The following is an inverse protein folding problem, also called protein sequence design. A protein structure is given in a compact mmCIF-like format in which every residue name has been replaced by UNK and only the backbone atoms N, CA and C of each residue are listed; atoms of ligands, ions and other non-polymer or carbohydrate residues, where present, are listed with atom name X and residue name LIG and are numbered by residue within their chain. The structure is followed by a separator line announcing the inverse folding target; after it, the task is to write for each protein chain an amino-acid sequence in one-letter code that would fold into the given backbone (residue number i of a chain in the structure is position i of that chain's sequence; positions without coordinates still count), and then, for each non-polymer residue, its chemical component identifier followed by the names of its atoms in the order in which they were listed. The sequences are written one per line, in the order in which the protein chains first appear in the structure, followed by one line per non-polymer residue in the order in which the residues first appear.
data_IF_863012459763
#
_entry.id   IF_863012459763
#
_cell.length_a   1.000
_cell.length_b   1.000
_cell.length_c   1.000
_cell.angle_alpha   90.00
_cell.angle_beta   90.00
_cell.angle_gamma   90.00
#
_symmetry.space_group_name_H-M   'P 1'
#
loop_
_entity.id
_entity.type
_entity.pdbx_description
1 polymer ?
#
# COMPACT_ATOMS: atom_id res chain seq x y z
N UNK A 1 -3.69 -45.34 -35.26
CA UNK A 1 -2.59 -44.67 -35.52
C UNK A 1 -1.74 -44.09 -35.03
N UNK A 2 -0.46 -44.46 -34.38
CA UNK A 2 0.35 -43.04 -33.55
C UNK A 2 1.78 -43.20 -34.31
N UNK A 3 2.37 -42.14 -34.50
CA UNK A 3 3.04 -41.56 -33.07
C UNK A 3 3.11 -40.37 -32.88
N UNK A 4 3.29 -39.70 -31.83
CA UNK A 4 4.30 -39.19 -31.23
C UNK A 4 4.87 -37.63 -31.68
N UNK A 5 5.13 -36.16 -30.77
CA UNK A 5 5.59 -36.10 -29.77
C UNK A 5 5.50 -34.28 -30.02
N UNK A 6 5.29 -33.83 -28.18
CA UNK A 6 7.02 -34.13 -27.32
C UNK A 6 5.48 -33.74 -25.94
N UNK A 7 5.74 -34.31 -24.71
CA UNK A 7 6.49 -33.92 -23.47
C UNK A 7 5.99 -32.75 -22.70
N UNK A 8 5.70 -32.24 -21.63
CA UNK A 8 5.73 -33.45 -20.29
C UNK A 8 5.18 -33.24 -19.67
N UNK A 9 4.02 -33.98 -18.75
CA UNK A 9 2.97 -34.15 -17.84
C UNK A 9 4.21 -33.84 -16.36
N UNK A 10 2.90 -33.81 -15.28
CA UNK A 10 2.56 -34.19 -13.77
C UNK A 10 4.14 -33.80 -12.61
N UNK A 11 3.91 -32.90 -11.91
CA UNK A 11 4.15 -33.26 -10.29
C UNK A 11 2.65 -33.05 -9.80
N UNK A 12 1.98 -33.39 -9.62
CA UNK A 12 0.99 -33.34 -8.44
C UNK A 12 1.72 -34.19 -7.40
N UNK A 13 2.65 -33.48 -6.40
CA UNK A 13 3.05 -33.83 -4.87
C UNK A 13 2.38 -34.75 -4.39
N UNK A 14 2.35 -36.47 -4.68
CA UNK A 14 1.91 -37.26 -3.50
C UNK A 14 2.56 -37.19 -2.18
N UNK A 15 1.89 -37.64 -1.55
CA UNK A 15 2.61 -37.91 -0.20
C UNK A 15 3.21 -39.08 0.08
N UNK A 16 4.69 -39.26 0.36
CA UNK A 16 4.88 -40.39 1.11
C UNK A 16 5.77 -40.23 1.92
N UNK A 17 5.83 -40.50 3.34
CA UNK A 17 6.23 -40.23 4.32
C UNK A 17 7.84 -41.06 4.45
N UNK A 18 8.48 -39.84 4.70
CA UNK A 18 9.76 -40.60 5.90
C UNK A 18 9.88 -39.59 6.52
N UNK A 19 9.82 -40.62 8.32
CA UNK A 19 9.39 -39.72 9.47
C UNK A 19 10.99 -39.52 9.73
N UNK A 20 10.65 -37.89 10.05
CA UNK A 20 11.96 -37.35 10.98
C UNK A 20 11.01 -36.45 12.22
N UNK A 21 11.09 -37.47 13.46
CA UNK A 21 11.27 -36.50 14.68
C UNK A 21 10.73 -35.73 14.78
N UNK A 22 10.14 -34.73 15.55
CA UNK A 22 9.94 -33.88 16.27
C UNK A 22 10.31 -32.31 15.76
N UNK A 23 9.39 -31.28 15.40
CA UNK A 23 10.03 -29.98 15.76
C UNK A 23 8.10 -29.55 15.36
N UNK A 24 7.79 -29.04 16.33
CA UNK A 24 6.69 -27.75 15.90
C UNK A 24 6.50 -26.96 14.87
N UNK A 25 5.88 -27.09 13.27
CA UNK A 25 6.21 -26.31 12.47
C UNK A 25 5.23 -24.90 12.84
N UNK A 26 6.33 -23.75 13.35
CA UNK A 26 4.99 -23.11 13.75
C UNK A 26 4.51 -22.47 12.06
N UNK A 27 3.16 -22.22 11.84
CA UNK A 27 2.81 -21.93 10.93
C UNK A 27 3.32 -20.38 10.72
N UNK A 28 4.34 -19.92 9.90
CA UNK A 28 4.94 -18.66 9.35
C UNK A 28 3.30 -18.25 8.81
N UNK A 29 3.14 -16.59 9.39
CA UNK A 29 2.17 -16.05 8.98
C UNK A 29 2.54 -15.75 7.23
N UNK A 30 2.19 -15.73 6.92
CA UNK A 30 2.09 -15.49 5.55
C UNK A 30 2.57 -13.78 5.45
N UNK A 31 3.49 -13.43 4.76
CA UNK A 31 3.95 -12.13 5.13
C UNK A 31 3.51 -11.64 4.01
N UNK A 32 2.11 -11.22 4.65
CA UNK A 32 1.87 -9.70 4.31
C UNK A 32 2.77 -8.67 3.36
N UNK A 33 3.00 -8.45 2.54
CA UNK A 33 3.71 -7.56 1.99
C UNK A 33 3.23 -5.75 2.36
N UNK A 34 3.86 -5.71 3.69
CA UNK A 34 4.07 -4.59 4.62
C UNK A 34 4.75 -3.69 3.85
N UNK A 35 4.54 -2.77 2.77
CA UNK A 35 4.77 -1.61 2.78
C UNK A 35 4.28 -0.68 3.46
N UNK A 36 3.47 -0.47 4.36
CA UNK A 36 3.15 0.27 5.23
C UNK A 36 3.92 0.83 5.87
N UNK A 37 4.71 2.42 5.62
CA UNK A 37 5.42 3.31 6.18
C UNK A 37 5.29 4.20 6.47
N UNK A 38 5.95 5.79 7.67
CA UNK A 38 5.50 6.15 8.40
C UNK A 38 5.87 7.53 7.77
N UNK A 39 5.31 8.39 8.07
CA UNK A 39 5.48 9.75 7.82
C UNK A 39 5.20 10.45 8.40
N UNK A 40 5.28 12.19 8.56
CA UNK A 40 4.71 13.38 8.46
C UNK A 40 4.31 14.09 7.84
N UNK A 41 2.82 14.90 8.00
CA UNK A 41 1.88 15.90 7.42
C UNK A 41 3.12 17.05 7.18
N UNK A 42 3.03 17.76 6.16
CA UNK A 42 4.31 18.75 6.00
C UNK A 42 3.50 20.22 5.64
N UNK A 43 2.13 20.08 5.28
CA UNK A 43 1.22 21.11 5.14
C UNK A 43 0.83 21.69 6.33
N UNK A 44 0.76 22.48 6.20
CA UNK A 44 0.11 23.87 7.49
C UNK A 44 -1.14 22.94 7.90
N UNK A 45 -2.12 22.59 6.86
CA UNK A 45 -3.38 21.88 7.40
C UNK A 45 -3.65 20.96 5.85
N UNK A 46 -4.37 20.06 5.95
CA UNK A 46 -4.86 19.32 4.55
C UNK A 46 -5.97 18.46 5.24
N UNK A 47 -6.80 18.34 3.72
CA UNK A 47 -8.25 17.66 4.16
C UNK A 47 -7.62 16.25 3.73
N UNK A 48 -7.89 15.07 4.76
CA UNK A 48 -8.30 13.86 4.45
C UNK A 48 -9.39 13.54 4.14
N UNK A 49 -9.30 13.26 2.99
CA UNK A 49 -10.77 12.39 1.86
C UNK A 49 -10.80 11.24 1.80
N UNK A 50 -12.05 11.10 1.06
CA UNK A 50 -12.62 9.57 1.18
C UNK A 50 -11.88 8.92 0.22
N UNK A 51 -12.05 9.49 -1.03
CA UNK A 51 -11.21 9.52 -2.52
C UNK A 51 -9.90 9.86 -3.07
N UNK A 52 -9.27 9.61 -4.06
CA UNK A 52 -7.87 10.43 -4.51
C UNK A 52 -8.38 11.35 -5.70
N UNK A 53 -9.50 12.54 -5.01
CA UNK A 53 -10.09 13.47 -6.13
C UNK A 53 -9.83 15.03 -4.97
N UNK A 54 -9.85 15.94 -5.40
CA UNK A 54 -10.28 17.41 -5.08
C UNK A 54 -11.09 17.87 -4.47
N UNK A 55 -12.41 16.88 -4.81
CA UNK A 55 -13.87 17.25 -4.94
C UNK A 55 -14.41 16.59 -3.69
N UNK A 56 -13.59 15.09 -3.28
CA UNK A 56 -13.98 14.14 -2.68
C UNK A 56 -14.27 15.00 -1.09
N UNK A 57 -15.48 14.11 -0.75
CA UNK A 57 -15.66 14.59 0.93
C UNK A 57 -14.26 13.95 1.66
N UNK A 58 -14.54 15.58 2.86
CA UNK A 58 -13.13 14.94 3.72
C UNK A 58 -13.48 14.18 5.02
N UNK A 59 -13.00 13.43 5.45
CA UNK A 59 -13.15 12.21 6.59
C UNK A 59 -12.51 13.15 7.82
N UNK A 60 -12.08 14.74 7.44
CA UNK A 60 -11.22 15.67 8.31
C UNK A 60 -10.26 15.89 7.89
N UNK A 61 -9.54 16.71 9.02
CA UNK A 61 -8.06 17.46 8.26
C UNK A 61 -6.90 17.50 9.03
N UNK A 62 -5.92 17.08 8.36
CA UNK A 62 -4.88 16.58 8.83
C UNK A 62 -4.02 18.13 9.46
N UNK A 63 -2.99 18.06 10.45
CA UNK A 63 -2.12 19.46 10.58
C UNK A 63 -0.49 19.09 10.37
N UNK A 64 0.10 20.13 10.27
CA UNK A 64 1.78 19.90 10.39
C UNK A 64 2.49 19.23 11.51
N UNK A 65 3.14 18.09 11.10
CA UNK A 65 3.36 17.23 12.04
C UNK A 65 2.48 16.21 12.52
N UNK A 66 1.46 15.96 11.89
CA UNK A 66 0.31 14.98 12.00
C UNK A 66 1.24 13.67 11.43
N UNK A 67 1.35 12.47 11.99
CA UNK A 67 1.78 11.15 12.78
C UNK A 67 1.14 10.89 10.82
N UNK A 68 1.49 10.22 9.58
CA UNK A 68 0.95 9.29 8.98
C UNK A 68 1.00 8.13 8.73
N UNK A 69 0.88 6.96 8.67
CA UNK A 69 0.95 5.34 8.19
C UNK A 69 0.02 5.32 6.95
N UNK A 70 1.26 5.39 5.77
CA UNK A 70 0.57 5.19 4.13
C UNK A 70 0.78 3.72 3.64
N UNK A 71 -0.14 3.12 3.35
CA UNK A 71 -0.58 2.32 2.42
C UNK A 71 -0.52 2.13 1.19
N UNK A 72 -0.78 3.28 0.47
CA UNK A 72 -0.79 3.06 -0.98
C UNK A 72 -0.87 4.54 -1.72
N UNK A 73 0.03 4.32 -2.82
CA UNK A 73 -0.13 5.93 -3.48
C UNK A 73 -1.44 5.79 -4.79
N UNK A 74 -2.15 6.76 -5.32
CA UNK A 74 -3.13 6.94 -5.91
C UNK A 74 -2.92 8.26 -6.86
N UNK A 75 -2.90 7.79 -8.19
CA UNK A 75 -2.79 8.76 -9.21
C UNK A 75 -4.06 9.02 -10.02
N UNK A 76 -4.58 10.67 -9.63
CA UNK A 76 -5.88 10.65 -10.39
C UNK A 76 -5.61 11.35 -11.92
N UNK A 77 -5.94 10.49 -12.97
CA UNK A 77 -5.38 11.50 -14.20
C UNK A 77 -6.06 12.07 -15.17
N UNK A 78 -7.49 12.72 -14.46
CA UNK A 78 -7.97 13.65 -14.75
C UNK A 78 -7.64 15.11 -14.09
N UNK A 79 -7.31 15.18 -12.78
CA UNK A 79 -6.64 15.83 -11.77
C UNK A 79 -5.17 16.07 -12.33
N UNK A 80 -4.25 15.42 -12.88
CA UNK A 80 -2.73 15.22 -12.89
C UNK A 80 -2.40 15.14 -11.55
N UNK A 81 -3.02 14.68 -10.16
CA UNK A 81 -2.48 14.98 -9.32
C UNK A 81 -2.44 13.46 -8.60
N UNK A 82 -1.78 13.42 -7.27
CA UNK A 82 -0.97 11.93 -6.72
C UNK A 82 -1.52 12.49 -5.49
N UNK A 83 -1.85 11.29 -4.78
CA UNK A 83 -2.38 11.16 -3.30
C UNK A 83 -1.96 10.24 -2.30
N UNK A 84 -1.61 10.36 -1.33
CA UNK A 84 -1.24 9.19 -0.15
C UNK A 84 -2.79 8.95 0.04
N UNK A 85 -2.86 7.85 0.34
CA UNK A 85 -3.80 7.02 1.27
C UNK A 85 -2.84 6.39 2.36
N UNK A 86 -3.76 6.97 3.65
CA UNK A 86 -3.01 6.55 4.79
C UNK A 86 -4.22 6.50 6.23
N UNK A 87 -3.38 6.62 7.37
CA UNK A 87 -4.23 7.15 8.48
C UNK A 87 -3.58 7.93 9.02
N UNK A 88 -4.28 9.09 9.13
CA UNK A 88 -2.99 10.00 9.84
C UNK A 88 -3.72 10.05 11.41
N UNK A 89 -2.80 10.09 12.38
CA UNK A 89 -3.06 10.21 13.69
C UNK A 89 -2.48 11.52 14.34
N UNK A 90 -3.73 12.27 14.43
CA UNK A 90 -3.34 13.74 15.14
C UNK A 90 -2.61 14.26 16.21
N UNK A 91 -1.94 14.90 16.26
CA UNK A 91 -0.86 15.12 17.74
C UNK A 91 -1.84 16.17 18.27
N UNK A 92 -3.01 16.60 18.17
CA UNK A 92 -3.48 17.01 19.51
C UNK A 92 -4.47 16.39 20.12
N UNK A 93 -4.82 15.38 19.73
CA UNK A 93 -6.33 14.83 19.96
C UNK A 93 -6.11 13.57 20.19
N UNK A 94 -5.11 12.68 19.68
CA UNK A 94 -4.54 11.38 19.19
C UNK A 94 -5.80 10.63 17.95
N UNK A 95 -6.81 11.78 18.04
CA UNK A 95 -7.77 11.25 16.55
C UNK A 95 -7.10 10.28 15.40
N UNK A 96 -7.33 9.32 15.30
CA UNK A 96 -7.04 8.76 13.99
C UNK A 96 -8.11 8.97 12.76
N UNK A 97 -7.84 9.44 11.70
CA UNK A 97 -8.30 9.53 10.47
C UNK A 97 -7.88 9.14 8.92
N UNK A 98 -8.55 8.09 8.43
CA UNK A 98 -7.75 7.58 7.50
C UNK A 98 -8.52 7.61 6.01
N UNK A 99 -8.14 8.09 5.09
CA UNK A 99 -8.27 8.38 3.75
C UNK A 99 -7.35 8.97 3.12
N UNK A 100 -7.54 9.90 2.23
CA UNK A 100 -6.29 10.24 0.69
C UNK A 100 -5.81 11.63 1.14
N UNK A 101 -4.89 12.17 1.23
CA UNK A 101 -4.05 13.36 1.66
C UNK A 101 -3.79 13.65 0.14
N UNK A 102 -3.26 14.81 -0.03
CA UNK A 102 -2.68 15.30 -1.12
C UNK A 102 -1.06 14.59 -1.18
N UNK A 103 -0.33 14.43 -2.09
CA UNK A 103 0.93 13.74 -2.02
C UNK A 103 2.24 15.10 -1.67
N UNK A 104 1.97 16.54 -2.04
CA UNK A 104 2.65 17.26 -1.58
C UNK A 104 2.33 17.19 -0.05
N UNK A 105 1.50 16.98 0.68
CA UNK A 105 1.57 17.10 2.09
C UNK A 105 1.77 16.03 2.61
N UNK A 106 1.47 14.64 2.14
CA UNK A 106 2.22 13.69 2.87
C UNK A 106 3.39 12.79 1.92
N UNK A 107 4.02 13.37 1.19
CA UNK A 107 5.12 12.77 0.63
C UNK A 107 6.01 12.15 1.14
N UNK A 108 6.30 10.84 1.32
CA UNK A 108 7.23 9.86 2.39
C UNK A 108 8.72 10.25 1.45
N UNK A 109 8.99 10.50 0.42
CA UNK A 109 10.12 10.68 0.30
C UNK A 109 10.49 11.80 -0.03
N UNK A 110 10.08 13.41 0.98
CA UNK A 110 10.44 14.39 1.14
C UNK A 110 10.19 15.46 0.15
N UNK A 111 11.43 15.55 -0.45
CA UNK A 111 11.56 16.52 -1.90
C UNK A 111 11.13 15.95 -3.22
N UNK A 112 11.23 14.15 -2.85
CA UNK A 112 11.52 13.77 -4.27
C UNK A 112 9.87 13.64 -4.78
N UNK A 113 9.98 14.46 -6.18
CA UNK A 113 8.45 14.65 -7.22
C UNK A 113 7.84 13.14 -7.01
N UNK A 114 6.33 13.40 -7.18
CA UNK A 114 6.15 12.44 -7.18
C UNK A 114 6.06 11.18 -8.68
N UNK A 115 5.67 10.03 -7.93
CA UNK A 115 6.04 9.25 -9.23
C UNK A 115 5.48 9.42 -10.35
N UNK A 116 6.13 9.38 -11.20
CA UNK A 116 5.98 9.38 -12.68
C UNK A 116 4.99 8.51 -13.17
N UNK A 117 3.77 8.24 -13.68
CA UNK A 117 2.73 7.40 -14.34
C UNK A 117 3.84 7.01 -15.32
N UNK A 118 3.38 5.32 -15.36
CA UNK A 118 3.70 4.80 -16.22
C UNK A 118 3.45 5.62 -17.80
N UNK A 119 3.79 5.74 -18.81
CA UNK A 119 3.25 6.40 -20.29
C UNK A 119 2.98 5.20 -20.87
N UNK A 120 2.13 4.92 -21.15
CA UNK A 120 1.32 3.33 -22.13
C UNK A 120 1.80 3.71 -23.47
N UNK A 121 2.52 2.97 -23.66
CA UNK A 121 3.20 2.68 -24.99
C UNK A 121 1.64 2.98 -26.07
#
# INVERSE_FOLDING_TARGET
MTPLKHIGRLAAAGAVGAALLGASVAIAPAAQAADSSTGKISCSAAKVRQNPAKNSTANGVAYRGDKIVYDQFAYKKSEKAWYTRGTVTRKSDGAKIRGYVPYGCANPYGTNPAPTPPIPK
#
